data_IF_716449597373
#
_entry.id   IF_716449597373
#
_cell.length_a   1.000
_cell.length_b   1.000
_cell.length_c   1.000
_cell.angle_alpha   90.00
_cell.angle_beta   90.00
_cell.angle_gamma   90.00
#
_symmetry.space_group_name_H-M   'P 1'
#
loop_
_entity.id
_entity.type
_entity.pdbx_description
1 polymer ?
#
# COMPACT_ATOMS: atom_id res chain seq x y z
N UNK A 1 11.82 3.48 -27.64
CA UNK A 1 12.26 3.47 -25.93
C UNK A 1 11.13 3.87 -25.30
N UNK A 2 10.32 2.97 -25.67
CA UNK A 2 8.73 3.38 -24.87
C UNK A 2 8.77 3.73 -23.16
N UNK A 3 8.68 4.81 -22.62
CA UNK A 3 8.57 5.16 -21.43
C UNK A 3 7.67 4.22 -20.50
N UNK A 4 8.32 3.53 -19.93
CA UNK A 4 7.49 2.42 -18.55
C UNK A 4 6.28 3.25 -18.41
N UNK A 5 5.80 2.83 -18.25
CA UNK A 5 4.70 3.55 -18.22
C UNK A 5 4.03 3.38 -16.35
N UNK A 6 4.78 3.46 -15.22
CA UNK A 6 4.61 3.16 -14.14
C UNK A 6 2.90 3.37 -13.45
N UNK A 7 2.03 2.95 -13.60
CA UNK A 7 0.73 3.29 -13.14
C UNK A 7 0.80 3.60 -11.56
N UNK A 8 -0.71 4.29 -11.35
CA UNK A 8 -0.52 4.92 -10.07
C UNK A 8 -1.47 3.73 -9.15
N UNK A 9 -1.31 3.55 -8.18
CA UNK A 9 -1.76 2.30 -7.27
C UNK A 9 -2.54 2.75 -5.87
N UNK A 10 -3.54 2.62 -5.93
CA UNK A 10 -4.31 3.22 -4.55
C UNK A 10 -4.27 1.84 -3.61
N UNK A 11 -4.02 1.31 -2.82
CA UNK A 11 -4.30 0.70 -1.97
C UNK A 11 -5.24 0.89 -0.53
N UNK A 12 -6.20 -0.14 -0.94
CA UNK A 12 -7.62 0.46 0.42
C UNK A 12 -7.45 -0.64 1.70
N UNK A 13 -6.73 -0.15 2.49
CA UNK A 13 -7.13 -1.35 3.98
C UNK A 13 -8.86 -0.92 4.96
N UNK A 14 -9.15 -1.90 4.53
CA UNK A 14 -10.72 -1.52 5.48
C UNK A 14 -10.59 -1.98 6.44
N UNK A 15 -10.61 -1.08 8.08
CA UNK A 15 -10.60 -1.88 9.22
C UNK A 15 -11.02 -1.06 10.36
N UNK A 16 -11.76 -2.47 11.45
CA UNK A 16 -12.62 -1.35 12.37
C UNK A 16 -11.94 -1.87 13.28
N UNK A 17 -11.57 -1.03 14.58
CA UNK A 17 -11.18 -1.44 15.99
C UNK A 17 -9.84 -2.80 15.96
N UNK A 18 -9.06 -2.85 14.58
CA UNK A 18 -7.97 -3.78 14.78
C UNK A 18 -6.41 -3.22 14.27
N UNK A 19 -6.19 -2.28 15.43
CA UNK A 19 -5.06 -1.70 15.20
C UNK A 19 -3.53 -2.78 15.50
N UNK A 20 -3.82 -3.42 16.32
CA UNK A 20 -3.16 -5.01 16.52
C UNK A 20 -2.66 -5.67 15.29
N UNK A 21 -4.08 -5.61 14.32
CA UNK A 21 -3.46 -6.36 12.93
C UNK A 21 -2.87 -5.52 12.52
N UNK A 22 -3.28 -4.01 11.92
CA UNK A 22 -2.91 -3.32 10.75
C UNK A 22 -1.52 -2.76 10.94
N UNK A 23 -0.94 -2.40 12.17
CA UNK A 23 0.32 -2.42 12.31
C UNK A 23 1.19 -3.14 11.71
N UNK A 24 0.90 -4.60 11.72
CA UNK A 24 1.87 -5.86 11.17
C UNK A 24 1.05 -5.53 9.41
N UNK A 25 0.18 -5.37 9.13
CA UNK A 25 0.02 -5.16 7.41
C UNK A 25 0.22 -4.06 6.99
N UNK A 26 0.88 -3.10 7.76
CA UNK A 26 1.24 -2.33 7.23
C UNK A 26 2.78 -2.34 7.26
N UNK A 27 3.14 -2.62 8.15
CA UNK A 27 4.63 -3.13 8.03
C UNK A 27 5.04 -4.06 6.85
N UNK A 28 4.28 -5.21 6.61
CA UNK A 28 4.35 -5.60 5.00
C UNK A 28 4.74 -5.05 4.11
N UNK A 29 4.41 -3.53 3.72
CA UNK A 29 4.41 -2.96 2.90
C UNK A 29 5.67 -2.42 2.95
N UNK A 30 6.94 -2.31 3.69
CA UNK A 30 8.36 -1.80 3.96
C UNK A 30 9.05 -2.99 2.86
N UNK A 31 8.59 -3.90 2.03
CA UNK A 31 9.42 -4.64 1.34
C UNK A 31 8.76 -4.77 -0.04
N UNK A 32 7.99 -3.84 -0.35
CA UNK A 32 7.56 -3.67 -1.80
C UNK A 32 8.24 -2.50 -2.61
N UNK A 33 8.92 -2.75 -3.49
CA UNK A 33 9.77 -1.86 -4.23
C UNK A 33 8.57 -1.08 -5.40
N UNK A 34 7.54 -1.37 -5.68
CA UNK A 34 6.41 -0.47 -6.47
C UNK A 34 6.74 1.02 -6.03
N UNK A 35 6.90 1.71 -7.14
CA UNK A 35 7.83 3.15 -6.73
C UNK A 35 6.13 4.12 -7.13
N UNK A 36 5.46 3.95 -7.32
CA UNK A 36 4.25 4.58 -7.51
C UNK A 36 2.59 4.08 -6.92
N UNK A 37 2.44 3.94 -5.49
CA UNK A 37 1.21 3.45 -4.51
C UNK A 37 1.18 4.64 -3.72
N UNK A 38 -0.10 4.53 -2.92
CA UNK A 38 -0.26 5.26 -1.99
C UNK A 38 -1.21 3.85 -0.88
N UNK A 39 -1.11 4.14 0.40
CA UNK A 39 -2.39 3.08 1.02
C UNK A 39 -3.31 4.26 1.94
N UNK A 40 -4.11 4.27 1.66
CA UNK A 40 -5.60 4.32 2.37
C UNK A 40 -6.14 3.47 3.23
N UNK A 41 -6.02 3.70 4.58
CA UNK A 41 -6.81 3.31 5.78
C UNK A 41 -8.19 3.98 5.69
N UNK A 42 -9.51 2.91 5.87
CA UNK A 42 -10.53 3.28 6.10
C UNK A 42 -11.19 2.53 7.76
#
# INVERSE_FOLDING_TARGET
MTRDHVPSVAVLILTWNRVDELVPCLESFACIDYPNYEIVVL
#
